data_IF_960365061587
#
_entry.id   IF_960365061587
#
_cell.length_a   1.000
_cell.length_b   1.000
_cell.length_c   1.000
_cell.angle_alpha   90.00
_cell.angle_beta   90.00
_cell.angle_gamma   90.00
#
_symmetry.space_group_name_H-M   'P 1'
#
loop_
_entity.id
_entity.type
_entity.pdbx_description
1 polymer ?
#
# COMPACT_ATOMS: atom_id res chain seq x y z
N UNK A 1 -0.91 38.51 -4.50
CA UNK A 1 -2.58 38.08 -4.15
C UNK A 1 -2.06 36.00 -4.70
N UNK A 2 -2.92 35.30 -3.10
CA UNK A 2 -3.01 34.49 -3.75
C UNK A 2 -4.15 34.02 -4.64
N UNK A 3 -4.06 33.24 -5.78
CA UNK A 3 -5.30 33.60 -6.46
C UNK A 3 -6.31 32.49 -6.56
N UNK A 4 -7.47 32.18 -6.45
CA UNK A 4 -8.73 31.59 -5.95
C UNK A 4 -8.46 30.15 -6.52
N UNK A 5 -7.79 29.98 -7.66
CA UNK A 5 -7.79 28.87 -8.58
C UNK A 5 -6.72 27.88 -7.63
N UNK A 6 -5.90 28.35 -7.16
CA UNK A 6 -4.86 27.50 -6.55
C UNK A 6 -5.03 27.46 -5.12
N UNK A 7 -5.95 28.15 -4.47
CA UNK A 7 -6.48 27.70 -3.26
C UNK A 7 -7.62 26.35 -3.53
N UNK A 8 -8.12 26.47 -4.46
CA UNK A 8 -9.33 25.33 -5.16
C UNK A 8 -8.42 24.59 -5.53
N UNK A 9 -7.40 24.49 -6.10
CA UNK A 9 -5.95 23.03 -6.57
C UNK A 9 -5.17 22.36 -5.04
N UNK A 10 -4.90 23.25 -4.24
CA UNK A 10 -5.00 22.67 -3.36
C UNK A 10 -5.72 21.93 -2.06
N UNK A 11 -7.30 22.55 -2.35
CA UNK A 11 -8.12 21.71 -1.24
C UNK A 11 -8.09 20.53 -1.90
N UNK A 12 -8.43 19.95 -3.36
CA UNK A 12 -8.03 19.27 -4.24
C UNK A 12 -7.29 17.94 -3.97
N UNK A 13 -6.32 18.71 -4.35
CA UNK A 13 -5.12 17.61 -3.92
C UNK A 13 -4.70 17.31 -2.49
N UNK A 14 -4.98 18.05 -1.68
CA UNK A 14 -5.28 18.00 -0.20
C UNK A 14 -6.93 16.69 0.03
N UNK A 15 -7.39 16.62 -0.17
CA UNK A 15 -8.45 15.78 -0.20
C UNK A 15 -8.18 14.30 -0.91
N UNK A 16 -8.01 14.63 -2.18
CA UNK A 16 -7.32 13.40 -2.65
C UNK A 16 -6.17 12.49 -1.92
N UNK A 17 -5.09 13.32 -1.57
CA UNK A 17 -3.91 12.59 -0.71
C UNK A 17 -4.77 12.05 0.71
N UNK A 18 -5.56 13.10 1.17
CA UNK A 18 -6.53 12.21 2.84
C UNK A 18 -7.14 11.41 2.25
N UNK A 19 -8.00 11.23 1.10
CA UNK A 19 -8.31 10.14 0.87
C UNK A 19 -7.52 8.72 0.55
N UNK A 20 -6.59 8.77 -0.28
CA UNK A 20 -5.52 7.57 0.12
C UNK A 20 -5.24 7.26 1.05
N UNK A 21 -4.95 8.30 1.92
CA UNK A 21 -4.48 7.75 3.44
C UNK A 21 -5.67 7.09 4.40
N UNK A 22 -6.89 8.06 4.24
CA UNK A 22 -7.99 7.53 5.01
C UNK A 22 -8.41 6.03 4.31
N UNK A 23 -8.45 5.67 2.87
CA UNK A 23 -8.53 4.19 2.32
C UNK A 23 -7.45 3.40 3.36
N UNK A 24 -5.82 3.90 3.71
CA UNK A 24 -5.15 3.07 3.89
C UNK A 24 -5.66 2.80 5.83
N UNK A 25 -6.29 3.81 5.94
CA UNK A 25 -6.28 3.45 7.49
C UNK A 25 -7.75 2.47 7.52
N UNK A 26 -8.88 2.83 6.63
CA UNK A 26 -9.41 1.71 6.98
C UNK A 26 -9.32 0.46 6.68
N UNK A 27 -8.68 0.16 5.70
CA UNK A 27 -8.16 -1.37 5.70
C UNK A 27 -7.59 -2.17 6.69
N UNK A 28 -6.22 -1.15 7.73
CA UNK A 28 -5.88 -1.38 9.20
C UNK A 28 -6.98 -1.61 9.97
N UNK A 29 -8.29 -0.56 10.08
CA UNK A 29 -9.28 -1.09 10.72
C UNK A 29 -10.44 -2.11 10.83
N UNK A 30 -10.53 -2.36 8.98
CA UNK A 30 -11.07 -3.46 9.12
C UNK A 30 -10.34 -5.31 9.42
N UNK A 31 -9.13 -4.75 9.28
CA UNK A 31 -8.35 -6.04 9.80
C UNK A 31 -8.03 -6.11 12.11
N UNK A 32 -8.16 -5.06 12.45
CA UNK A 32 -8.38 -4.94 13.99
C UNK A 32 -9.74 -5.09 14.26
N UNK A 33 -10.37 -4.36 13.47
CA UNK A 33 -12.45 -4.40 14.12
C UNK A 33 -12.85 -5.83 13.84
N UNK A 34 -12.47 -6.69 12.97
CA UNK A 34 -13.07 -7.74 12.73
C UNK A 34 -12.28 -9.05 13.35
N UNK A 35 -11.03 -8.96 13.04
CA UNK A 35 -10.26 -10.43 13.26
C UNK A 35 -9.71 -10.36 14.96
N UNK A 36 -9.86 -8.92 15.40
CA UNK A 36 -8.65 -8.50 16.72
C UNK A 36 -7.57 -8.96 17.07
N UNK A 37 -6.50 -8.68 16.09
CA UNK A 37 -5.20 -8.90 16.09
C UNK A 37 -4.54 -7.91 15.80
N UNK A 38 -3.78 -7.69 16.69
CA UNK A 38 -2.30 -6.54 16.54
C UNK A 38 -1.73 -6.69 15.11
N UNK A 39 -1.99 -5.79 14.43
CA UNK A 39 -1.24 -6.22 13.02
C UNK A 39 -0.20 -5.32 12.43
N UNK A 40 1.21 -5.66 12.85
CA UNK A 40 2.10 -4.00 12.59
C UNK A 40 2.44 -4.35 11.27
N UNK A 41 2.55 -5.53 10.50
CA UNK A 41 3.20 -5.65 9.14
C UNK A 41 2.21 -5.19 8.06
N UNK A 42 1.38 -4.32 7.94
CA UNK A 42 0.48 -4.07 7.45
C UNK A 42 0.64 -3.45 6.18
N UNK A 43 1.91 -2.17 6.29
CA UNK A 43 2.37 -1.10 5.67
C UNK A 43 3.21 -1.87 4.58
N UNK A 44 4.05 -3.06 5.50
CA UNK A 44 5.15 -3.75 4.55
C UNK A 44 4.12 -4.58 3.29
N UNK A 45 2.73 -5.42 3.38
CA UNK A 45 2.46 -6.23 3.01
C UNK A 45 1.67 -4.94 1.95
N UNK A 46 1.65 -3.40 2.56
CA UNK A 46 1.35 -2.46 1.22
C UNK A 46 2.79 -2.07 0.54
N UNK A 47 3.33 -2.12 0.87
CA UNK A 47 4.65 -1.99 0.26
C UNK A 47 4.82 -2.55 -1.15
N UNK A 48 5.16 -3.88 -0.16
CA UNK A 48 4.82 -5.18 -1.33
C UNK A 48 3.97 -4.95 -3.29
N UNK A 49 2.33 -4.58 -2.56
CA UNK A 49 1.91 -4.08 -3.64
C UNK A 49 2.40 -2.78 -4.11
N UNK A 50 3.00 -1.97 -3.90
CA UNK A 50 3.21 -0.81 -4.49
C UNK A 50 4.63 -0.95 -5.12
N UNK A 51 5.56 -2.11 -4.82
CA UNK A 51 6.49 -2.29 -4.92
C UNK A 51 6.19 -3.74 -6.85
N UNK A 52 5.07 -4.16 -6.62
CA UNK A 52 4.59 -4.68 -8.12
C UNK A 52 3.70 -3.56 -8.81
N UNK A 53 3.22 -2.48 -8.56
CA UNK A 53 2.93 -1.63 -9.59
C UNK A 53 3.99 -0.67 -9.96
N UNK A 54 5.04 -0.75 -9.24
CA UNK A 54 6.56 0.07 -9.77
C UNK A 54 7.27 -1.17 -10.83
N UNK A 55 7.15 -1.84 -10.87
CA UNK A 55 7.97 -3.43 -11.78
C UNK A 55 6.70 -3.31 -13.00
N UNK A 56 5.63 -3.56 -12.78
CA UNK A 56 4.87 -3.76 -13.77
C UNK A 56 4.52 -2.51 -14.92
N UNK A 57 4.77 -1.11 -14.15
CA UNK A 57 4.65 -0.19 -15.13
C UNK A 57 5.87 0.49 -15.78
N UNK A 58 6.68 0.33 -14.57
CA UNK A 58 7.85 1.19 -15.13
C UNK A 58 9.42 0.15 -15.70
N UNK A 59 9.12 -1.20 -15.46
CA UNK A 59 10.05 -2.08 -15.97
C UNK A 59 9.33 -2.60 -17.18
N UNK A 60 7.82 -3.34 -17.04
CA UNK A 60 7.51 -3.70 -18.13
C UNK A 60 6.82 -2.62 -18.59
N UNK A 61 6.39 -2.03 -18.98
CA UNK A 61 5.47 -0.61 -19.50
C UNK A 61 3.86 -0.95 -19.54
N UNK A 62 3.80 -1.63 -18.55
CA UNK A 62 2.11 -2.13 -18.70
C UNK A 62 1.47 -0.48 -18.18
N UNK A 63 0.15 -0.73 -18.78
CA UNK A 63 -0.79 0.47 -17.97
C UNK A 63 -0.88 0.62 -17.13
N UNK A 64 -0.92 1.66 -16.55
CA UNK A 64 -1.59 2.00 -15.02
C UNK A 64 -2.93 1.19 -14.29
N UNK A 65 -3.69 1.13 -14.94
CA UNK A 65 -4.54 0.27 -14.75
C UNK A 65 -4.91 -1.35 -14.66
N UNK A 66 -3.98 -1.84 -15.26
CA UNK A 66 -3.41 -3.12 -15.09
C UNK A 66 -2.61 -3.88 -14.23
N UNK A 67 -1.61 -2.25 -14.12
CA UNK A 67 -0.77 -2.38 -13.15
C UNK A 67 -0.64 -2.53 -11.77
N UNK A 68 -2.15 -1.71 -11.70
CA UNK A 68 -3.10 -1.83 -10.31
C UNK A 68 -3.84 -2.62 -10.03
N UNK A 69 -4.48 -3.00 -10.70
CA UNK A 69 -5.40 -4.55 -11.10
C UNK A 69 -4.45 -6.26 -10.53
N UNK A 70 -3.14 -5.83 -11.28
CA UNK A 70 -2.62 -7.12 -10.53
C UNK A 70 -1.90 -7.00 -9.31
N UNK A 71 -1.70 -6.21 -9.35
CA UNK A 71 -1.28 -5.75 -7.58
C UNK A 71 -2.15 -5.61 -6.61
N UNK A 72 -3.65 -5.26 -7.23
CA UNK A 72 -4.77 -5.97 -6.09
C UNK A 72 -4.74 -7.38 -5.84
N UNK A 73 -4.15 -7.89 -7.06
CA UNK A 73 -4.76 -9.80 -7.28
C UNK A 73 -3.36 -10.27 -6.33
N UNK A 74 -2.27 -9.24 -6.75
CA UNK A 74 -0.85 -10.08 -5.94
C UNK A 74 -1.24 -9.59 -3.82
N UNK A 75 -1.64 -8.52 -3.42
CA UNK A 75 -2.29 -8.09 -2.12
C UNK A 75 -3.27 -9.47 -1.65
N UNK A 76 -3.97 -9.69 -2.72
CA UNK A 76 -5.01 -10.61 -1.85
C UNK A 76 -4.51 -12.24 -1.88
N UNK A 77 -3.39 -12.93 -2.52
CA UNK A 77 -2.47 -13.44 -3.14
C UNK A 77 -1.96 -13.90 -1.33
N UNK A 78 -0.99 -12.81 -1.35
CA UNK A 78 -0.19 -12.33 -0.16
C UNK A 78 -0.86 -12.52 1.10
N UNK A 79 -2.02 -11.83 1.14
CA UNK A 79 -3.01 -11.66 2.68
C UNK A 79 -3.58 -13.31 2.72
N UNK A 80 -4.04 -14.10 1.46
CA UNK A 80 -4.15 -15.23 1.76
C UNK A 80 -3.41 -15.90 2.63
N UNK A 81 -1.72 -15.97 1.86
CA UNK A 81 -0.78 -16.78 2.25
C UNK A 81 -0.77 -16.28 3.63
N UNK A 82 -0.28 -14.97 3.92
CA UNK A 82 -0.03 -14.83 5.32
C UNK A 82 -1.42 -15.00 6.89
N UNK A 83 -2.49 -15.08 5.99
CA UNK A 83 -3.78 -15.28 6.70
C UNK A 83 -3.41 -17.21 7.23
N UNK A 84 -3.40 -17.69 5.93
CA UNK A 84 -3.34 -19.41 6.72
C UNK A 84 -1.68 -19.92 7.10
N UNK A 85 -0.63 -19.05 6.91
CA UNK A 85 0.26 -19.67 7.22
C UNK A 85 0.94 -19.19 8.75
N UNK A 86 0.16 -17.63 8.60
CA UNK A 86 1.11 -16.77 10.22
C UNK A 86 -0.31 -16.66 11.23
N UNK A 87 -1.11 -16.42 10.34
CA UNK A 87 -2.48 -16.14 11.72
C UNK A 87 -3.51 -16.71 12.11
N UNK A 88 -4.03 -17.81 11.04
CA UNK A 88 -4.58 -19.08 11.13
C UNK A 88 -4.06 -19.57 12.86
N UNK A 89 -3.12 -20.25 12.44
CA UNK A 89 -2.25 -20.78 13.42
C UNK A 89 -2.42 -20.10 15.14
N UNK A 90 -2.13 -18.56 15.10
CA UNK A 90 -2.00 -17.84 16.03
C UNK A 90 -3.05 -16.93 16.76
N UNK A 91 -4.29 -17.08 15.82
CA UNK A 91 -5.64 -16.44 16.38
C UNK A 91 -6.28 -16.61 18.08
N UNK A 92 -5.57 -18.07 18.15
CA UNK A 92 -6.19 -18.31 19.62
C UNK A 92 -5.10 -17.93 20.82
N UNK A 93 -3.78 -17.56 20.33
CA UNK A 93 -2.94 -17.82 21.00
C UNK A 93 -3.23 -15.90 22.04
N UNK A 94 -2.20 -15.58 22.74
CA UNK A 94 -2.22 -14.41 23.52
C UNK A 94 -1.46 -13.38 22.89
N UNK A 95 -2.36 -12.15 22.78
CA UNK A 95 -2.15 -10.75 22.02
C UNK A 95 -0.39 -10.88 21.76
N UNK A 96 0.35 -10.96 22.82
CA UNK A 96 2.10 -10.94 22.47
C UNK A 96 2.23 -11.85 21.80
N UNK A 97 1.69 -12.94 21.48
CA UNK A 97 2.45 -13.66 20.17
C UNK A 97 2.04 -13.22 19.03
N UNK A 98 1.00 -13.16 19.21
CA UNK A 98 0.58 -12.10 17.70
C UNK A 98 1.39 -10.29 17.33
N UNK A 99 1.54 -10.18 17.96
CA UNK A 99 2.55 -9.17 18.09
C UNK A 99 3.96 -9.53 18.07
N UNK A 100 4.59 -10.87 18.20
CA UNK A 100 5.83 -11.46 17.98
C UNK A 100 5.85 -11.65 16.62
N UNK A 101 4.82 -12.72 16.03
CA UNK A 101 4.39 -12.95 14.90
C UNK A 101 4.45 -12.22 13.72
N UNK A 102 3.52 -10.89 14.19
CA UNK A 102 3.64 -9.92 12.73
C UNK A 102 4.56 -8.93 13.11
N UNK A 103 4.89 -8.68 13.72
CA UNK A 103 6.84 -8.29 14.31
C UNK A 103 7.80 -8.75 13.29
N UNK A 104 7.75 -10.22 13.53
CA UNK A 104 8.80 -11.26 12.85
C UNK A 104 8.59 -11.06 11.35
N UNK A 105 7.07 -11.33 10.99
CA UNK A 105 6.99 -10.70 9.54
C UNK A 105 6.93 -9.33 8.70
N UNK A 106 7.26 -8.31 10.01
CA UNK A 106 7.48 -7.39 9.56
C UNK A 106 9.17 -7.23 8.77
N UNK A 107 9.46 -7.54 9.60
CA UNK A 107 11.09 -7.93 9.56
C UNK A 107 11.62 -8.48 8.53
N UNK A 108 11.13 -9.67 8.08
CA UNK A 108 10.99 -10.79 7.01
C UNK A 108 10.70 -10.07 5.88
N UNK A 109 9.64 -9.25 5.88
CA UNK A 109 8.94 -8.42 4.36
C UNK A 109 10.19 -7.61 3.93
N UNK A 110 10.62 -6.90 5.35
CA UNK A 110 11.83 -5.55 4.73
C UNK A 110 12.86 -6.12 4.28
N UNK A 111 13.73 -7.16 4.92
CA UNK A 111 14.48 -7.79 4.76
C UNK A 111 14.69 -7.98 3.43
N UNK A 112 13.29 -8.81 2.89
CA UNK A 112 13.27 -9.57 1.67
C UNK A 112 13.20 -8.75 0.40
N UNK A 113 12.25 -7.42 0.63
CA UNK A 113 12.26 -6.24 -0.27
C UNK A 113 13.84 -5.50 -0.29
N UNK A 114 14.72 -5.47 0.43
CA UNK A 114 15.87 -5.16 0.79
C UNK A 114 17.03 -5.83 -0.09
N UNK A 115 16.25 -6.96 -0.19
CA UNK A 115 17.35 -8.35 -0.90
C UNK A 115 17.19 -7.85 -2.06
N UNK A 116 15.78 -8.13 -2.66
CA UNK A 116 15.00 -7.73 -3.79
C UNK A 116 15.29 -6.56 -4.63
N UNK A 117 15.74 -5.84 -3.95
CA UNK A 117 15.65 -4.36 -4.90
C UNK A 117 16.29 -3.31 -4.03
N UNK A 118 17.04 -3.95 -2.98
CA UNK A 118 17.61 -2.42 -2.17
C UNK A 118 17.38 -1.49 -1.35
N UNK A 119 18.29 -1.28 -0.73
CA UNK A 119 17.73 0.34 0.11
C UNK A 119 17.03 1.62 -0.61
N UNK A 120 16.94 1.28 -1.89
CA UNK A 120 16.73 2.86 -2.96
C UNK A 120 15.01 3.23 -2.77
N UNK A 121 15.01 4.59 -2.81
CA UNK A 121 13.72 4.73 -2.88
C UNK A 121 12.97 4.78 -4.50
N UNK A 122 12.38 3.85 -4.72
CA UNK A 122 11.27 3.50 -6.26
C UNK A 122 9.84 4.54 -6.56
N UNK A 123 10.10 5.19 -6.68
CA UNK A 123 8.85 5.94 -7.39
C UNK A 123 8.17 6.05 -8.58
N UNK A 124 6.83 5.70 -8.79
CA UNK A 124 6.53 5.47 -10.39
C UNK A 124 6.57 6.72 -10.99
N UNK A 125 7.47 7.21 -11.94
CA UNK A 125 7.03 8.79 -12.69
C UNK A 125 5.90 8.84 -13.66
N UNK A 126 4.32 9.20 -13.23
CA UNK A 126 3.30 9.27 -14.19
C UNK A 126 3.57 10.57 -14.72
N UNK A 127 4.06 11.09 -16.03
CA UNK A 127 3.11 11.70 -16.56
C UNK A 127 1.92 11.19 -17.07
N UNK A 128 1.13 12.19 -15.91
CA UNK A 128 -0.48 12.11 -16.46
C UNK A 128 -0.75 13.43 -17.78
N UNK A 129 -1.59 13.14 -18.64
CA UNK A 129 -1.66 14.10 -20.07
C UNK A 129 -2.16 15.45 -18.72
N UNK A 130 -2.13 16.48 -18.72
CA UNK A 130 -2.54 17.43 -18.11
C UNK A 130 -3.49 17.67 -18.73
N UNK A 131 -5.06 17.56 -18.33
CA UNK A 131 -6.05 18.50 -18.72
C UNK A 131 -6.34 19.49 -18.69
N UNK A 132 -5.63 20.56 -19.62
CA UNK A 132 -6.34 22.18 -19.28
C UNK A 132 -7.75 21.99 -20.05
N UNK A 133 -8.32 22.37 -18.66
CA UNK A 133 -9.44 22.59 -18.72
C UNK A 133 -9.29 24.41 -19.01
N UNK A 134 -9.48 24.64 -19.98
CA UNK A 134 -9.26 26.22 -19.97
C UNK A 134 -8.47 26.85 -21.43
N UNK A 135 -7.16 26.39 -21.83
CA UNK A 135 -6.14 26.57 -21.89
C UNK A 135 -5.28 28.07 -21.38
N UNK A 136 -5.46 27.20 -20.50
CA UNK A 136 -3.89 27.53 -19.38
C UNK A 136 -3.75 25.71 -18.15
#
# INVERSE_FOLDING_TARGET
MIDPIFLAEAAVNGLLLGGVLALLALGLNLIFGVIDIVWIAYVDLVMMCMYAVYFLVQVYGWPMWLGGLASVALGALLGIGVHLLIISPILGSAPVNQLLATGGLLFFLQSFATFLWTTDHRSVRLALPTIELGGM
#
